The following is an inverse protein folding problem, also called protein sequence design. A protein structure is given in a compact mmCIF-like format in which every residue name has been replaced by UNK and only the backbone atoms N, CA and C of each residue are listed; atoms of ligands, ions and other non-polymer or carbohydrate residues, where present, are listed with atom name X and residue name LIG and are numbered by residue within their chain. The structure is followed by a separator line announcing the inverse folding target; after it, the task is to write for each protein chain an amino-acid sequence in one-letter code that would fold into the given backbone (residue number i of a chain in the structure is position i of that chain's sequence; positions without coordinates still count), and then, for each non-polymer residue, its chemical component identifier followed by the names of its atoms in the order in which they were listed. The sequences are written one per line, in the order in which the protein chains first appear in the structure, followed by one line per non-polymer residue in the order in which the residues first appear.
data_IF_926487662747
#
_entry.id   IF_926487662747
#
_cell.length_a   1.000
_cell.length_b   1.000
_cell.length_c   1.000
_cell.angle_alpha   90.00
_cell.angle_beta   90.00
_cell.angle_gamma   90.00
#
_symmetry.space_group_name_H-M   'P 1'
#
loop_
_entity.id
_entity.type
_entity.pdbx_description
1 polymer ?
#
# COMPACT_ATOMS: atom_id res chain seq x y z
N UNK A 1 7.87 -22.47 -40.17
CA UNK A 1 8.77 -22.21 -39.15
C UNK A 1 9.49 -20.45 -39.33
N UNK A 2 10.23 -20.68 -40.47
CA UNK A 2 11.04 -19.09 -39.98
C UNK A 2 10.15 -18.41 -40.85
N UNK A 3 9.05 -18.23 -41.61
CA UNK A 3 8.45 -17.01 -42.50
C UNK A 3 7.22 -16.91 -41.22
N UNK A 4 6.88 -17.87 -40.54
CA UNK A 4 5.69 -17.28 -39.65
C UNK A 4 6.32 -17.10 -38.34
N UNK A 5 7.43 -16.95 -37.99
CA UNK A 5 8.19 -16.62 -36.99
C UNK A 5 8.36 -15.23 -36.93
N UNK A 6 8.68 -14.54 -38.31
CA UNK A 6 8.90 -13.36 -38.47
C UNK A 6 7.59 -12.76 -39.00
N UNK A 7 6.16 -13.01 -39.75
CA UNK A 7 4.79 -12.35 -39.29
C UNK A 7 4.67 -12.38 -37.90
N UNK A 8 4.50 -13.50 -37.03
CA UNK A 8 4.43 -13.01 -35.74
C UNK A 8 5.24 -11.99 -34.81
N UNK A 9 6.25 -11.61 -35.33
CA UNK A 9 7.22 -10.66 -34.82
C UNK A 9 6.86 -9.66 -35.31
N UNK A 10 6.24 -9.26 -36.40
CA UNK A 10 5.62 -8.11 -37.28
C UNK A 10 4.50 -7.58 -36.67
N UNK A 11 3.85 -8.86 -36.66
CA UNK A 11 2.13 -8.22 -35.77
C UNK A 11 2.28 -7.95 -34.32
N UNK A 12 3.40 -8.08 -33.95
CA UNK A 12 3.29 -7.79 -32.03
C UNK A 12 3.94 -6.64 -32.23
N UNK A 13 4.93 -6.08 -32.97
CA UNK A 13 5.30 -4.90 -33.50
C UNK A 13 4.60 -3.69 -33.77
N UNK A 14 3.65 -4.24 -34.81
CA UNK A 14 1.91 -3.72 -34.97
C UNK A 14 1.38 -2.74 -33.89
N UNK A 15 0.86 -4.18 -33.26
CA UNK A 15 0.36 -3.91 -31.86
C UNK A 15 0.74 -3.21 -31.14
N UNK A 16 2.65 -3.52 -31.08
CA UNK A 16 2.84 -2.16 -30.06
C UNK A 16 2.89 -0.74 -30.40
N UNK A 17 3.20 -0.27 -31.39
CA UNK A 17 3.08 0.43 -32.24
C UNK A 17 1.81 1.60 -32.46
N UNK A 18 1.30 0.51 -32.69
CA UNK A 18 -0.84 0.94 -32.04
C UNK A 18 -1.44 1.11 -30.73
N UNK A 19 -0.56 1.02 -29.61
CA UNK A 19 -0.67 1.22 -28.51
C UNK A 19 -0.24 2.49 -27.74
N UNK A 20 1.36 2.40 -28.44
CA UNK A 20 2.12 3.83 -28.45
C UNK A 20 1.63 4.78 -29.30
N UNK A 21 0.70 4.58 -30.48
CA UNK A 21 -0.16 6.24 -31.19
C UNK A 21 -1.44 6.06 -30.17
N UNK A 22 -2.29 5.28 -29.71
CA UNK A 22 -3.44 5.74 -29.08
C UNK A 22 -2.64 6.13 -27.56
N UNK A 23 -1.52 5.38 -27.03
CA UNK A 23 -1.60 5.62 -25.21
C UNK A 23 0.02 6.09 -25.07
N UNK A 24 0.33 6.82 -24.30
CA UNK A 24 1.55 7.38 -24.11
C UNK A 24 2.91 6.47 -24.43
N UNK A 25 4.25 6.94 -24.69
CA UNK A 25 4.73 5.63 -24.81
C UNK A 25 5.57 5.29 -23.30
N UNK A 26 5.11 6.40 -22.11
CA UNK A 26 5.41 5.75 -20.49
C UNK A 26 4.06 5.02 -19.76
N UNK A 27 3.31 5.15 -20.70
CA UNK A 27 2.02 4.52 -20.26
C UNK A 27 1.84 2.95 -20.59
N UNK A 28 2.56 2.45 -21.89
CA UNK A 28 2.78 1.47 -22.92
C UNK A 28 4.01 0.41 -21.94
N UNK A 29 5.12 2.01 -21.51
CA UNK A 29 6.10 0.69 -20.98
C UNK A 29 5.78 0.72 -19.48
N UNK A 30 5.14 1.31 -18.87
CA UNK A 30 4.62 1.13 -17.23
C UNK A 30 3.78 -0.32 -17.25
N UNK A 31 2.75 -0.35 -18.56
CA UNK A 31 1.49 -1.46 -18.59
C UNK A 31 2.84 -2.99 -18.52
N UNK A 32 3.84 -3.09 -19.50
CA UNK A 32 4.73 -4.50 -19.50
C UNK A 32 5.80 -4.45 -18.45
N UNK A 33 6.16 -3.53 -17.81
CA UNK A 33 6.94 -3.57 -16.89
C UNK A 33 6.94 -3.72 -15.75
N UNK A 34 5.84 -2.98 -15.58
CA UNK A 34 5.12 -2.83 -13.87
C UNK A 34 3.97 -3.91 -13.79
N UNK A 35 3.15 -3.79 -14.77
CA UNK A 35 1.51 -4.85 -14.70
C UNK A 35 0.98 -4.61 -13.55
N UNK A 36 0.37 -5.71 -12.75
CA UNK A 36 -0.93 -4.92 -11.24
C UNK A 36 0.35 -4.50 -10.32
N UNK A 37 -0.58 -3.80 -9.72
CA UNK A 37 0.65 -2.97 -8.19
C UNK A 37 0.77 -4.34 -7.27
N UNK A 38 1.60 -4.48 -6.92
CA UNK A 38 1.96 -5.71 -5.69
C UNK A 38 3.28 -4.78 -4.54
N UNK A 39 3.21 -5.94 -3.63
CA UNK A 39 3.95 -5.51 -3.02
C UNK A 39 5.27 -4.99 -2.82
N UNK A 40 6.02 -4.81 -3.76
CA UNK A 40 7.60 -5.10 -4.35
C UNK A 40 7.60 -3.54 -5.61
N UNK A 41 5.91 -2.60 -5.83
CA UNK A 41 6.23 -1.85 -6.19
C UNK A 41 7.07 -0.44 -5.37
N UNK A 42 7.39 0.07 -4.06
CA UNK A 42 7.96 0.21 -3.71
C UNK A 42 9.37 0.57 -4.46
N UNK A 43 10.01 -0.58 -5.17
CA UNK A 43 11.12 -0.58 -6.08
C UNK A 43 11.06 0.10 -7.31
N UNK A 44 10.18 0.50 -7.91
CA UNK A 44 9.87 1.06 -9.38
C UNK A 44 9.82 2.94 -8.90
N UNK A 45 9.27 2.94 -7.36
CA UNK A 45 9.32 4.55 -7.35
C UNK A 45 10.31 4.98 -7.01
N UNK A 46 10.55 6.23 -6.72
CA UNK A 46 11.57 7.32 -5.43
C UNK A 46 10.92 7.15 -4.79
N UNK A 47 11.58 6.64 -3.60
CA UNK A 47 11.40 6.95 -2.19
C UNK A 47 12.34 7.75 -1.00
N UNK A 48 12.02 7.99 -0.20
CA UNK A 48 12.39 8.39 0.98
C UNK A 48 12.35 7.66 2.45
N UNK A 49 13.92 7.34 2.63
CA UNK A 49 13.69 6.06 4.16
C UNK A 49 13.57 6.94 5.40
N UNK A 50 12.60 6.53 6.05
CA UNK A 50 12.30 6.81 7.69
C UNK A 50 13.28 5.95 7.91
N UNK A 51 14.23 6.44 8.83
CA UNK A 51 15.30 5.82 9.70
C UNK A 51 14.88 5.27 10.54
N UNK A 52 15.59 4.16 10.97
CA UNK A 52 14.65 3.29 12.55
C UNK A 52 15.33 4.04 13.38
N UNK A 53 14.17 4.17 14.68
CA UNK A 53 14.81 4.53 16.06
C UNK A 53 16.61 3.64 16.56
N UNK A 54 17.04 4.54 17.00
CA UNK A 54 18.58 3.66 17.59
C UNK A 54 18.37 3.22 18.72
N UNK A 55 17.15 3.09 18.76
CA UNK A 55 16.31 2.16 20.54
C UNK A 55 15.06 1.66 20.07
N UNK A 56 14.77 0.74 19.46
CA UNK A 56 13.43 0.22 18.85
C UNK A 56 13.31 -0.78 19.96
N UNK A 57 11.63 -0.42 20.04
CA UNK A 57 10.70 -1.84 20.85
C UNK A 57 11.26 -2.92 20.23
N UNK A 58 11.08 -4.19 20.71
CA UNK A 58 11.39 -5.37 20.28
C UNK A 58 10.10 -6.16 21.26
N UNK A 59 9.48 -6.56 20.56
CA UNK A 59 8.43 -7.84 21.20
C UNK A 59 9.06 -8.93 21.65
N UNK A 60 8.21 -9.05 22.94
CA UNK A 60 8.52 -10.62 23.47
C UNK A 60 7.98 -11.60 22.59
N UNK A 61 9.20 -12.56 22.39
CA UNK A 61 8.43 -13.97 21.79
C UNK A 61 8.28 -14.90 22.41
N UNK A 62 6.42 -14.95 21.73
CA UNK A 62 4.99 -15.65 22.69
C UNK A 62 5.15 -16.63 21.69
N UNK A 63 5.87 -16.78 20.57
CA UNK A 63 5.19 -17.66 19.22
C UNK A 63 5.27 -18.68 19.24
N UNK A 64 6.50 -19.27 20.31
CA UNK A 64 7.19 -20.75 20.46
C UNK A 64 5.93 -21.09 21.63
N UNK A 65 5.06 -20.72 21.89
CA UNK A 65 3.98 -20.88 23.10
C UNK A 65 2.82 -20.91 22.39
N UNK A 66 2.39 -20.05 21.62
CA UNK A 66 0.67 -19.83 21.22
C UNK A 66 0.68 -20.07 19.97
N UNK A 67 1.64 -20.61 19.02
CA UNK A 67 1.02 -21.25 17.83
C UNK A 67 0.63 -22.55 17.52
N UNK A 68 0.83 -22.96 18.30
CA UNK A 68 -0.02 -24.36 17.75
C UNK A 68 -1.56 -24.08 18.15
N UNK A 69 -1.80 -23.46 19.40
CA UNK A 69 -2.94 -22.75 20.20
C UNK A 69 -3.75 -21.96 19.12
N UNK A 70 -3.15 -20.98 18.49
CA UNK A 70 -3.47 -20.02 17.36
C UNK A 70 -3.80 -20.75 16.07
N UNK A 71 -2.94 -21.89 15.63
CA UNK A 71 -3.56 -22.92 14.29
C UNK A 71 -4.34 -23.50 14.50
N UNK A 72 -4.93 -23.90 15.99
CA UNK A 72 -6.17 -24.91 16.29
C UNK A 72 -6.91 -24.05 16.04
N UNK A 73 -7.31 -22.74 16.40
CA UNK A 73 -8.44 -21.99 16.71
C UNK A 73 -8.80 -21.16 15.45
N UNK A 74 -7.62 -21.11 14.53
CA UNK A 74 -7.93 -20.71 13.28
C UNK A 74 -8.46 -21.56 12.30
N UNK A 75 -8.30 -22.67 12.46
CA UNK A 75 -8.37 -23.71 11.69
C UNK A 75 -10.14 -24.49 11.99
N UNK A 76 -10.42 -23.83 13.58
CA UNK A 76 -12.03 -24.14 13.77
C UNK A 76 -12.76 -23.50 12.90
N UNK A 77 -12.37 -22.19 12.71
CA UNK A 77 -13.43 -21.62 11.66
C UNK A 77 -14.16 -21.94 10.04
N UNK A 78 -15.07 -22.01 9.96
CA UNK A 78 -16.25 -22.19 8.98
C UNK A 78 -15.39 -21.90 7.83
N UNK A 79 -14.86 -23.03 7.12
CA UNK A 79 -14.53 -22.25 5.55
C UNK A 79 -13.17 -22.69 5.18
N UNK A 80 -12.23 -22.71 6.42
CA UNK A 80 -10.87 -22.58 6.58
C UNK A 80 -10.44 -24.41 6.62
N UNK A 81 -9.77 -24.72 5.59
CA UNK A 81 -9.62 -26.65 5.38
C UNK A 81 -7.93 -26.29 5.89
N UNK A 82 -7.11 -25.76 5.96
CA UNK A 82 -5.52 -25.44 6.67
C UNK A 82 -5.17 -24.16 6.74
N UNK A 83 -4.09 -23.23 7.60
CA UNK A 83 -4.18 -22.39 7.37
C UNK A 83 -3.07 -22.01 6.37
N UNK A 84 -2.41 -23.25 5.89
CA UNK A 84 -1.67 -22.94 4.67
C UNK A 84 -2.26 -22.46 3.68
N UNK A 85 -3.10 -23.57 3.30
CA UNK A 85 -4.25 -23.00 2.05
C UNK A 85 -4.63 -21.65 1.88
N UNK A 86 -5.27 -21.32 3.36
CA UNK A 86 -5.63 -19.69 3.25
C UNK A 86 -4.61 -18.92 3.10
N UNK A 87 -3.12 -19.12 3.52
CA UNK A 87 -2.10 -18.13 3.05
C UNK A 87 -2.38 -18.01 1.15
N UNK A 88 -1.76 -19.61 0.86
CA UNK A 88 -2.02 -19.69 -0.70
C UNK A 88 -2.99 -19.00 -1.28
N UNK A 89 -4.03 -19.25 -0.86
CA UNK A 89 -5.83 -18.62 -1.80
C UNK A 89 -5.49 -17.17 -1.61
N UNK A 90 -5.20 -16.43 -0.17
CA UNK A 90 -5.49 -15.33 -0.38
C UNK A 90 -3.99 -14.29 -0.78
N UNK A 91 -2.76 -15.31 -1.29
CA UNK A 91 -1.43 -14.45 -1.52
C UNK A 91 -1.20 -13.79 -0.20
N UNK A 92 -1.04 -14.57 0.99
CA UNK A 92 -0.75 -13.84 1.75
C UNK A 92 0.71 -13.54 2.01
N UNK A 93 1.68 -13.03 1.98
CA UNK A 93 2.87 -12.99 1.88
C UNK A 93 3.54 -12.13 3.85
N UNK A 94 2.79 -11.78 4.42
CA UNK A 94 3.47 -11.74 5.87
C UNK A 94 2.00 -12.06 6.85
N UNK A 95 1.68 -12.23 7.93
CA UNK A 95 1.05 -12.33 8.60
C UNK A 95 1.50 -12.35 10.52
N UNK A 96 1.10 -11.48 11.08
CA UNK A 96 1.52 -11.30 12.29
C UNK A 96 0.63 -11.15 13.50
N UNK A 97 0.27 -12.07 14.41
CA UNK A 97 -0.54 -11.81 15.51
C UNK A 97 0.11 -11.07 16.94
N UNK A 98 0.08 -9.86 17.41
CA UNK A 98 0.60 -9.37 18.42
C UNK A 98 -0.46 -8.96 19.79
N UNK A 99 0.05 -9.38 21.27
CA UNK A 99 -0.79 -8.92 22.04
C UNK A 99 -0.19 -8.10 23.20
N UNK A 100 -0.46 -6.80 23.17
CA UNK A 100 0.27 -5.92 24.30
C UNK A 100 1.63 -6.08 23.07
N UNK A 101 2.84 -6.15 24.16
CA UNK A 101 4.01 -6.13 23.54
C UNK A 101 5.01 -7.77 23.24
N UNK A 102 3.97 -8.22 23.09
CA UNK A 102 4.04 -9.80 23.00
C UNK A 102 3.72 -10.53 21.69
N UNK A 103 4.69 -11.36 20.78
CA UNK A 103 4.39 -11.69 18.88
C UNK A 103 4.03 -13.19 19.50
N UNK A 104 2.57 -13.56 19.33
CA UNK A 104 1.73 -14.34 19.44
C UNK A 104 1.80 -15.51 18.10
N UNK A 105 2.17 -15.12 16.98
CA UNK A 105 2.20 -15.78 16.26
C UNK A 105 2.75 -15.03 14.71
N UNK A 106 3.91 -15.86 13.57
CA UNK A 106 3.77 -14.98 12.97
C UNK A 106 3.80 -15.76 11.66
N UNK A 107 4.01 -15.54 10.10
CA UNK A 107 4.26 -16.30 9.45
C UNK A 107 4.67 -15.25 7.98
N UNK A 108 5.30 -15.68 7.03
CA UNK A 108 6.13 -15.07 6.07
C UNK A 108 6.28 -16.81 4.91
N UNK A 109 5.52 -16.02 3.50
CA UNK A 109 5.51 -16.24 2.19
C UNK A 109 6.86 -17.07 2.49
N UNK A 110 7.03 -18.30 1.50
CA UNK A 110 8.47 -18.42 1.31
C UNK A 110 9.02 -17.34 0.46
N UNK A 111 10.74 -17.16 0.72
CA UNK A 111 11.74 -16.19 0.39
C UNK A 111 11.68 -15.13 0.82
N UNK A 112 10.50 -15.07 1.65
CA UNK A 112 10.21 -13.63 2.09
C UNK A 112 11.00 -13.98 3.62
N UNK A 113 10.97 -12.60 3.99
CA UNK A 113 11.63 -12.26 5.85
C UNK A 113 10.69 -11.07 6.49
N UNK A 114 11.17 -11.69 7.37
CA UNK A 114 10.95 -10.39 8.61
C UNK A 114 11.58 -8.99 8.22
N UNK A 115 12.64 -8.54 7.61
CA UNK A 115 13.13 -7.45 7.68
C UNK A 115 13.02 -7.12 5.80
N UNK A 116 12.18 -8.07 5.00
CA UNK A 116 11.74 -7.33 3.66
C UNK A 116 10.87 -6.24 3.81
N UNK A 117 11.25 -5.23 3.29
CA UNK A 117 9.94 -4.24 2.76
C UNK A 117 8.98 -4.49 1.83
N UNK A 118 7.63 -4.21 2.18
CA UNK A 118 6.42 -3.96 1.44
C UNK A 118 5.86 -2.63 1.19
N UNK A 119 4.95 -2.54 0.10
CA UNK A 119 4.31 -1.66 -0.12
C UNK A 119 3.34 -1.48 0.60
N UNK A 120 2.72 -0.77 1.43
CA UNK A 120 1.35 -0.93 2.97
C UNK A 120 0.26 -0.38 2.06
N UNK A 121 0.54 0.08 0.46
CA UNK A 121 -0.86 0.81 0.29
C UNK A 121 -1.23 2.03 1.05
N UNK A 122 -2.70 1.90 1.17
CA UNK A 122 -3.84 2.61 1.50
C UNK A 122 -3.49 2.77 3.05
N UNK A 123 -2.83 1.77 3.95
CA UNK A 123 -2.42 1.65 5.02
C UNK A 123 -1.79 3.15 5.53
N UNK A 124 -0.67 3.77 4.32
CA UNK A 124 0.17 4.68 4.73
C UNK A 124 -0.93 5.87 5.08
N UNK A 125 -2.71 5.37 5.06
CA UNK A 125 -3.25 6.80 5.02
C UNK A 125 -3.96 6.73 6.59
N UNK A 126 -3.39 5.77 7.15
CA UNK A 126 -3.68 5.80 8.45
C UNK A 126 -2.19 6.63 9.80
N UNK A 127 -1.41 6.21 8.68
CA UNK A 127 0.11 6.78 9.22
C UNK A 127 -0.29 8.17 8.84
N UNK A 128 -0.96 8.88 8.29
CA UNK A 128 -0.42 10.47 7.77
C UNK A 128 -1.63 10.72 8.69
N UNK A 129 -2.80 10.25 8.94
CA UNK A 129 -3.94 10.84 9.70
C UNK A 129 -3.30 10.75 11.50
N UNK A 130 -2.34 10.21 11.48
CA UNK A 130 -1.81 10.01 13.06
C UNK A 130 -0.57 11.45 12.99
N UNK A 131 -0.07 11.47 11.74
CA UNK A 131 0.72 12.60 11.73
C UNK A 131 0.22 13.97 11.62
N UNK A 132 -0.84 14.16 11.29
CA UNK A 132 -1.64 15.45 11.35
C UNK A 132 -2.59 15.49 12.79
N UNK A 133 -3.02 14.71 13.60
CA UNK A 133 -2.86 14.47 14.85
C UNK A 133 -2.30 15.35 15.54
N UNK A 134 -0.63 14.49 15.27
CA UNK A 134 0.57 15.41 15.92
C UNK A 134 0.64 17.24 15.54
N UNK A 135 0.89 17.02 14.44
CA UNK A 135 0.95 18.15 13.89
C UNK A 135 -0.48 19.39 14.54
N UNK A 136 -1.64 18.80 14.70
CA UNK A 136 -2.47 19.84 15.49
C UNK A 136 -1.88 19.96 17.58
N UNK A 137 -1.34 18.71 17.47
CA UNK A 137 -1.24 18.57 18.76
C UNK A 137 -0.14 19.67 19.00
N UNK A 138 0.88 19.76 17.98
CA UNK A 138 1.98 20.68 18.07
C UNK A 138 1.92 21.58 17.52
N UNK A 139 0.19 22.12 17.38
CA UNK A 139 0.06 23.76 17.15
C UNK A 139 0.65 23.88 15.64
N UNK A 140 1.15 23.11 14.74
CA UNK A 140 1.48 23.04 13.25
C UNK A 140 0.00 23.10 12.30
N UNK A 141 -0.62 23.02 12.75
CA UNK A 141 -1.76 22.50 11.93
C UNK A 141 -2.85 23.10 13.64
N UNK A 142 -3.82 24.69 12.90
CA UNK A 142 -4.59 24.75 14.13
C UNK A 142 -5.49 24.18 14.68
N UNK A 143 -6.75 23.86 13.35
CA UNK A 143 -7.92 22.82 13.65
C UNK A 143 -7.72 22.33 12.58
N UNK A 144 -8.53 20.62 13.22
CA UNK A 144 -8.83 20.20 11.72
C UNK A 144 -10.17 20.40 11.09
N UNK A 145 -10.79 21.65 11.70
CA UNK A 145 -12.09 22.24 10.68
C UNK A 145 -11.07 23.82 10.37
N UNK A 146 -10.04 23.51 9.53
CA UNK A 146 -9.41 24.99 9.13
C UNK A 146 -10.11 24.49 7.78
N UNK A 147 -9.83 25.37 7.27
CA UNK A 147 -10.19 25.07 5.45
C UNK A 147 -8.71 24.32 4.79
N UNK A 148 -8.85 23.37 4.12
CA UNK A 148 -7.22 23.25 3.56
C UNK A 148 -6.19 24.65 2.84
N UNK A 149 -6.99 25.23 2.20
CA UNK A 149 -6.45 26.64 1.65
C UNK A 149 -5.58 27.33 2.78
N UNK A 150 -6.23 27.47 3.93
CA UNK A 150 -5.16 28.23 4.87
C UNK A 150 -3.84 27.76 4.94
N UNK A 151 -3.58 26.35 4.65
CA UNK A 151 -1.81 25.65 4.47
C UNK A 151 -1.50 25.56 2.81
N UNK A 152 -2.50 25.66 1.86
CA UNK A 152 -2.15 25.19 0.88
C UNK A 152 -2.95 26.61 -0.23
N UNK A 153 -2.28 27.84 -0.03
CA UNK A 153 -3.57 28.98 -0.47
C UNK A 153 -3.69 28.77 -1.92
N UNK A 154 -2.46 27.94 -3.10
CA UNK A 154 -2.55 27.97 -4.37
C UNK A 154 -3.52 27.28 -4.72
N UNK A 155 -4.36 26.45 -3.83
CA UNK A 155 -5.52 25.94 -4.30
C UNK A 155 -6.75 26.66 -4.80
N UNK A 156 -6.61 27.92 -4.07
CA UNK A 156 -7.40 28.96 -4.34
C UNK A 156 -7.86 28.94 -6.05
N UNK A 157 -7.03 29.53 -6.62
CA UNK A 157 -6.15 29.72 -7.66
C UNK A 157 -6.69 28.29 -8.54
N UNK A 158 -7.02 27.17 -8.46
CA UNK A 158 -7.65 26.28 -8.86
C UNK A 158 -8.80 25.89 -8.88
N UNK A 159 -9.52 26.31 -7.82
CA UNK A 159 -10.50 25.88 -7.73
C UNK A 159 -11.43 26.77 -6.42
N UNK A 160 -12.07 27.53 -6.34
CA UNK A 160 -12.85 28.26 -5.18
C UNK A 160 -13.80 27.62 -4.40
N UNK A 161 -13.95 26.39 -4.63
CA UNK A 161 -14.41 25.24 -3.48
C UNK A 161 -13.67 24.74 -3.14
N UNK A 162 -12.21 24.98 -3.03
CA UNK A 162 -11.52 24.09 -2.31
C UNK A 162 -11.35 25.02 -0.33
N UNK A 163 -12.07 26.51 -0.84
CA UNK A 163 -12.11 27.21 0.64
C UNK A 163 -13.02 26.31 1.57
N UNK A 164 -14.12 25.33 1.07
CA UNK A 164 -15.09 24.79 1.76
C UNK A 164 -14.58 23.18 2.26
N UNK A 165 -13.04 22.77 1.81
CA UNK A 165 -12.88 21.24 1.99
C UNK A 165 -11.63 21.99 3.39
N UNK A 166 -12.54 21.41 4.61
CA UNK A 166 -11.82 21.31 5.74
C UNK A 166 -10.58 20.17 5.77
N UNK A 167 -9.95 20.09 6.44
CA UNK A 167 -8.68 19.03 6.85
C UNK A 167 -9.31 18.03 7.56
N UNK A 168 -10.48 18.13 8.07
CA UNK A 168 -11.58 16.85 8.30
C UNK A 168 -12.18 16.41 7.45
N UNK A 169 -12.54 16.62 6.59
CA UNK A 169 -13.18 16.25 5.16
C UNK A 169 -12.36 15.35 4.18
N UNK A 170 -11.29 15.58 4.22
CA UNK A 170 -9.94 15.35 4.05
C UNK A 170 -10.00 13.38 4.27
N UNK A 171 -9.84 13.77 6.24
CA UNK A 171 -9.05 12.99 6.89
C UNK A 171 -10.56 11.97 6.72
N UNK A 172 -11.70 12.00 6.81
CA UNK A 172 -12.85 11.33 6.79
C UNK A 172 -13.16 10.68 5.36
N UNK A 173 -12.55 11.42 4.38
CA UNK A 173 -12.76 10.87 2.73
C UNK A 173 -14.30 11.57 2.51
N UNK A 174 -15.01 12.75 2.94
CA UNK A 174 -15.77 13.20 2.70
C UNK A 174 -15.60 15.04 1.68
N UNK A 175 -14.38 14.48 1.11
CA UNK A 175 -14.13 16.31 0.17
C UNK A 175 -15.04 16.66 -0.62
N UNK A 176 -15.89 15.40 -0.90
CA UNK A 176 -16.53 15.71 -2.33
C UNK A 176 -16.17 16.03 -3.77
N UNK A 177 -14.41 15.73 -3.58
CA UNK A 177 -13.69 16.06 -5.22
C UNK A 177 -14.40 14.87 -5.74
N UNK A 178 -14.65 15.25 -7.13
CA UNK A 178 -14.66 14.23 -8.43
C UNK A 178 -13.04 13.90 -9.12
N UNK A 179 -12.77 12.36 -8.97
CA UNK A 179 -11.88 11.85 -9.19
C UNK A 179 -11.97 10.86 -10.19
N UNK A 180 -11.52 10.81 -11.89
CA UNK A 180 -11.81 10.01 -12.53
C UNK A 180 -10.61 10.39 -13.38
#
# INVERSE_FOLDING_TARGET
MKKEIKYFIILILILIASFIIYWSPLYVFRVFTWQDADYDDFKNFKFNTIEKSKIPFNFYDGSSVQKEAFISQFESIPGIVSLENFWCESQTYAFLVIRNDTLLYEHYAEGHLKTDLQTSFSVSKSILSILVGIAIQEGKINSEDDPITKYIPELIDQDSGFSEITVSHLLKMMSGLAYD
#
